data_IF_159437737037
#
_entry.id   IF_159437737037
#
_cell.length_a   1.000
_cell.length_b   1.000
_cell.length_c   1.000
_cell.angle_alpha   90.00
_cell.angle_beta   90.00
_cell.angle_gamma   90.00
#
_symmetry.space_group_name_H-M   'P 1'
#
loop_
_entity.id
_entity.type
_entity.pdbx_description
1 polymer ?
#
# COMPACT_ATOMS: atom_id res chain seq x y z
N UNK A 1 -15.55 -10.59 62.99
CA UNK A 1 -15.79 -9.05 63.78
C UNK A 1 -16.47 -8.15 62.72
N UNK A 2 -17.32 -7.71 62.19
CA UNK A 2 -18.02 -6.93 61.67
C UNK A 2 -17.47 -6.35 60.56
N UNK A 3 -18.64 -5.80 59.48
CA UNK A 3 -20.32 -5.93 59.47
C UNK A 3 -20.23 -5.67 57.99
N UNK A 4 -21.25 -6.11 57.76
CA UNK A 4 -22.79 -5.65 57.12
C UNK A 4 -22.95 -4.23 56.60
N UNK A 5 -22.93 -3.48 55.01
CA UNK A 5 -23.38 -2.55 54.56
C UNK A 5 -24.18 -2.87 53.48
N UNK A 6 -24.94 -3.70 53.54
CA UNK A 6 -26.36 -3.41 52.34
C UNK A 6 -26.55 -1.95 51.94
N UNK A 7 -26.19 -1.69 51.24
CA UNK A 7 -27.17 -0.65 50.94
C UNK A 7 -27.66 -0.37 49.41
N UNK A 8 -28.15 -1.54 49.52
CA UNK A 8 -30.12 -1.17 48.34
C UNK A 8 -30.00 0.10 47.50
N UNK A 9 -30.14 0.58 46.49
CA UNK A 9 -31.00 1.92 46.17
C UNK A 9 -31.13 1.38 44.61
N UNK A 10 -32.62 1.00 44.68
CA UNK A 10 -33.67 1.06 42.99
C UNK A 10 -33.45 2.53 43.30
N UNK A 11 -33.92 2.61 41.91
CA UNK A 11 -34.76 3.73 41.40
C UNK A 11 -34.50 3.93 40.19
N UNK A 12 -35.41 3.83 39.38
CA UNK A 12 -36.49 4.36 38.74
C UNK A 12 -35.91 4.00 37.11
N UNK A 13 -37.17 3.39 36.90
CA UNK A 13 -37.69 3.77 35.58
C UNK A 13 -37.63 4.87 34.88
N UNK A 14 -36.56 4.84 33.80
CA UNK A 14 -37.09 5.61 32.63
C UNK A 14 -37.07 5.18 30.91
N UNK A 15 -38.25 4.74 30.96
CA UNK A 15 -38.78 4.46 29.73
C UNK A 15 -38.59 5.75 28.63
N UNK A 16 -37.71 5.55 27.91
CA UNK A 16 -37.33 6.36 26.96
C UNK A 16 -37.45 5.54 25.47
N UNK A 17 -38.73 6.34 24.93
CA UNK A 17 -39.15 5.39 23.59
C UNK A 17 -37.79 5.11 22.68
N UNK A 18 -38.54 4.37 22.03
CA UNK A 18 -38.10 3.61 20.69
C UNK A 18 -38.59 4.89 19.34
N UNK A 19 -37.55 5.68 18.95
CA UNK A 19 -37.92 6.37 17.93
C UNK A 19 -36.89 5.50 17.29
N UNK A 20 -36.96 4.25 16.39
CA UNK A 20 -36.63 4.10 15.38
C UNK A 20 -36.59 4.62 14.05
N UNK A 21 -35.95 5.13 13.90
CA UNK A 21 -35.71 6.31 12.58
C UNK A 21 -34.66 4.99 12.14
N UNK A 22 -35.47 4.55 11.30
CA UNK A 22 -34.95 3.33 10.10
C UNK A 22 -34.76 4.37 8.81
N UNK A 23 -33.60 5.39 8.92
CA UNK A 23 -33.21 6.24 8.01
C UNK A 23 -32.56 4.77 7.36
N UNK A 24 -33.66 4.15 6.43
CA UNK A 24 -32.98 4.33 4.82
C UNK A 24 -32.69 5.32 4.01
N UNK A 25 -31.10 5.20 4.43
CA UNK A 25 -30.67 6.74 2.97
C UNK A 25 -30.17 5.25 2.52
N UNK A 26 -31.15 5.39 0.91
CA UNK A 26 -30.71 4.95 0.00
C UNK A 26 -29.81 6.23 -0.95
N UNK A 27 -28.78 6.25 -0.18
CA UNK A 27 -27.84 7.22 -1.07
C UNK A 27 -27.44 6.30 -2.64
N UNK A 28 -27.97 7.67 -3.67
CA UNK A 28 -28.26 6.91 -4.94
C UNK A 28 -26.36 6.48 -4.98
N UNK A 29 -26.41 5.78 -5.43
CA UNK A 29 -24.93 4.80 -6.18
C UNK A 29 -24.90 6.47 -6.95
N UNK A 30 -24.16 7.20 -6.71
CA UNK A 30 -23.45 8.28 -7.17
C UNK A 30 -22.16 7.33 -7.86
N UNK A 31 -21.89 7.08 -9.03
CA UNK A 31 -20.79 6.70 -9.57
C UNK A 31 -19.39 7.11 -8.77
N UNK A 32 -19.48 6.16 -8.00
CA UNK A 32 -18.38 6.15 -7.03
C UNK A 32 -17.18 5.97 -7.56
N UNK A 33 -16.67 7.33 -7.91
CA UNK A 33 -15.36 7.64 -8.27
C UNK A 33 -14.00 6.57 -8.38
N UNK A 34 -13.69 5.47 -8.38
CA UNK A 34 -12.86 4.75 -7.60
C UNK A 34 -11.46 5.76 -8.33
N UNK A 35 -11.04 6.43 -7.90
CA UNK A 35 -9.82 7.36 -7.87
C UNK A 35 -9.33 5.59 -9.12
N UNK A 36 -9.51 5.91 -10.42
CA UNK A 36 -8.10 4.89 -11.37
C UNK A 36 -7.30 5.70 -10.94
N UNK A 37 -6.04 4.76 -10.21
CA UNK A 37 -4.92 4.79 -10.49
C UNK A 37 -4.23 4.92 -11.62
N UNK A 38 -3.70 6.13 -12.47
CA UNK A 38 -3.50 5.79 -13.54
C UNK A 38 -2.07 4.43 -14.04
N UNK A 39 -2.84 4.13 -15.03
CA UNK A 39 -2.21 2.97 -15.18
C UNK A 39 -0.56 2.82 -15.56
N UNK A 40 0.10 1.60 -14.52
CA UNK A 40 1.61 2.07 -14.53
C UNK A 40 1.87 1.09 -16.26
N UNK A 41 2.24 1.93 -16.88
CA UNK A 41 3.31 1.61 -18.20
C UNK A 41 4.54 1.01 -17.47
N UNK A 42 5.27 -0.15 -18.62
CA UNK A 42 6.51 -0.20 -18.43
C UNK A 42 6.41 -0.66 -19.71
N UNK A 43 8.35 -1.15 -19.70
CA UNK A 43 9.23 -0.83 -21.01
C UNK A 43 9.15 -2.53 -21.17
N UNK A 44 8.56 -2.33 -22.41
CA UNK A 44 8.27 -3.30 -23.97
C UNK A 44 9.51 -4.06 -24.07
N UNK A 45 10.70 -3.60 -24.21
CA UNK A 45 11.83 -4.09 -24.22
C UNK A 45 12.28 -5.18 -23.34
N UNK A 46 11.87 -4.79 -21.64
CA UNK A 46 12.85 -5.62 -20.71
C UNK A 46 12.11 -6.91 -20.66
N UNK A 47 12.41 -7.69 -20.04
CA UNK A 47 11.94 -9.22 -19.70
C UNK A 47 10.67 -9.03 -19.13
N UNK A 48 9.57 -9.90 -19.30
CA UNK A 48 8.27 -10.05 -19.02
C UNK A 48 8.66 -9.79 -17.00
N UNK A 49 9.58 -10.64 -16.68
CA UNK A 49 9.61 -10.23 -15.53
C UNK A 49 9.92 -8.97 -14.69
N UNK A 50 11.02 -8.56 -15.28
CA UNK A 50 11.42 -7.27 -15.04
C UNK A 50 10.31 -6.18 -15.17
N UNK A 51 9.33 -6.18 -16.41
CA UNK A 51 8.45 -5.52 -16.40
C UNK A 51 7.09 -5.85 -15.02
N UNK A 52 6.92 -6.99 -15.32
CA UNK A 52 6.33 -7.26 -13.81
C UNK A 52 6.49 -6.63 -12.51
N UNK A 53 7.98 -6.68 -12.18
CA UNK A 53 8.62 -6.25 -11.21
C UNK A 53 8.40 -4.96 -11.16
N UNK A 54 8.62 -3.98 -12.23
CA UNK A 54 8.32 -2.66 -12.30
C UNK A 54 6.91 -2.22 -12.00
N UNK A 55 6.19 -2.82 -12.36
CA UNK A 55 5.08 -2.58 -12.47
C UNK A 55 4.52 -2.58 -11.03
N UNK A 56 4.84 -3.31 -9.77
CA UNK A 56 4.56 -3.36 -9.03
C UNK A 56 5.49 -2.90 -7.95
N UNK A 57 7.04 -2.36 -8.30
CA UNK A 57 7.78 -1.61 -7.62
C UNK A 57 7.46 -0.39 -7.85
N UNK A 58 6.84 0.29 -9.10
CA UNK A 58 5.82 1.49 -9.23
C UNK A 58 4.97 2.00 -8.44
N UNK A 59 4.33 0.96 -7.69
CA UNK A 59 3.10 1.27 -6.90
C UNK A 59 3.45 1.73 -5.62
N UNK A 60 5.38 0.95 -4.79
CA UNK A 60 5.77 1.16 -3.62
C UNK A 60 5.11 2.50 -3.16
N UNK A 61 4.88 3.18 -2.34
CA UNK A 61 5.22 4.29 -1.52
C UNK A 61 6.46 4.15 -0.72
N UNK A 62 7.22 5.38 -0.84
CA UNK A 62 8.56 5.60 -0.29
C UNK A 62 8.06 5.40 1.25
N UNK A 63 9.43 4.46 2.26
CA UNK A 63 8.66 4.87 3.48
C UNK A 63 7.17 3.68 4.20
N UNK A 64 6.76 3.25 2.99
CA UNK A 64 5.81 2.56 3.40
C UNK A 64 5.76 1.05 3.58
N UNK A 65 4.77 0.34 3.81
CA UNK A 65 4.60 -1.09 4.17
C UNK A 65 5.88 -2.39 2.94
N UNK A 66 6.55 -3.17 3.44
CA UNK A 66 6.98 -4.09 2.23
C UNK A 66 6.02 -4.85 1.83
N UNK A 67 6.13 -5.21 0.34
CA UNK A 67 5.55 -5.66 -0.07
C UNK A 67 5.77 -7.24 -0.73
N UNK A 68 5.48 -8.30 -1.20
CA UNK A 68 5.60 -9.42 -1.72
C UNK A 68 5.17 -9.32 -3.04
N UNK A 69 6.76 -9.61 -3.81
CA UNK A 69 6.71 -9.33 -5.10
C UNK A 69 7.33 -10.87 -5.77
N UNK A 70 6.94 -11.40 -6.73
CA UNK A 70 7.32 -12.59 -6.91
C UNK A 70 8.41 -13.09 -7.84
N UNK A 71 8.43 -11.98 -8.87
CA UNK A 71 9.68 -11.64 -9.55
C UNK A 71 10.31 -10.37 -9.42
N UNK A 72 11.03 -10.85 -8.63
CA UNK A 72 12.21 -9.62 -8.34
C UNK A 72 13.17 -10.15 -8.74
N UNK A 73 14.62 -9.80 -8.77
CA UNK A 73 15.64 -10.01 -9.12
C UNK A 73 15.88 -11.28 -8.23
N UNK A 74 16.04 -11.03 -7.24
CA UNK A 74 16.36 -12.43 -6.25
C UNK A 74 15.36 -13.64 -6.12
N UNK A 75 13.94 -13.56 -7.28
CA UNK A 75 13.15 -14.41 -6.79
C UNK A 75 11.94 -13.93 -5.92
N UNK A 76 11.58 -14.56 -5.45
CA UNK A 76 10.09 -14.00 -4.37
C UNK A 76 11.19 -13.20 -2.89
N UNK A 77 10.37 -12.34 -3.05
CA UNK A 77 10.90 -11.54 -1.85
C UNK A 77 10.37 -10.48 -1.69
N UNK A 78 10.54 -10.08 -0.16
CA UNK A 78 9.83 -8.72 0.31
C UNK A 78 10.49 -7.95 -0.51
N UNK A 79 10.31 -6.71 -0.90
CA UNK A 79 10.12 -5.28 -1.51
C UNK A 79 9.69 -4.01 -0.55
N UNK A 80 10.82 -3.22 -0.02
CA UNK A 80 10.28 -1.99 0.17
C UNK A 80 10.62 -1.04 -0.81
N UNK A 81 10.53 0.50 -0.58
CA UNK A 81 10.71 1.52 -1.36
C UNK A 81 11.33 2.66 -0.14
N UNK A 82 12.67 2.73 -0.23
CA UNK A 82 13.11 3.36 0.90
C UNK A 82 13.84 4.92 0.34
N UNK A 83 13.61 5.08 -0.61
CA UNK A 83 14.05 6.51 -1.45
C UNK A 83 13.66 6.79 -2.64
N UNK A 84 13.44 7.86 -2.88
CA UNK A 84 13.86 8.35 -4.36
C UNK A 84 14.78 9.44 -4.50
N UNK A 85 15.25 9.03 -5.86
CA UNK A 85 16.46 9.59 -6.40
C UNK A 85 16.34 10.06 -7.66
N UNK A 86 16.83 10.93 -8.09
CA UNK A 86 17.59 11.25 -9.72
C UNK A 86 18.36 10.40 -10.12
N UNK A 87 18.16 9.84 -11.19
CA UNK A 87 19.68 9.54 -12.48
C UNK A 87 20.09 10.10 -12.86
N UNK A 88 20.92 9.72 -13.95
CA UNK A 88 22.19 11.03 -14.10
C UNK A 88 21.65 11.30 -15.78
N UNK A 89 20.38 11.02 -15.69
CA UNK A 89 19.23 11.25 -17.19
C UNK A 89 18.48 12.09 -16.74
N UNK A 90 18.38 12.62 -15.62
CA UNK A 90 17.39 13.50 -14.93
C UNK A 90 15.87 12.69 -14.74
N UNK A 91 15.64 11.03 -14.36
CA UNK A 91 14.26 10.49 -14.09
C UNK A 91 13.95 10.39 -13.23
N UNK A 92 13.23 10.22 -12.62
CA UNK A 92 12.78 9.76 -10.96
C UNK A 92 12.58 8.52 -10.86
N UNK A 93 13.48 8.07 -9.75
CA UNK A 93 13.74 6.83 -9.13
C UNK A 93 13.61 6.17 -8.09
N UNK A 94 13.12 5.08 -7.97
CA UNK A 94 12.40 4.72 -7.10
C UNK A 94 14.03 3.83 -6.41
N UNK A 95 14.30 3.85 -4.60
CA UNK A 95 15.69 2.81 -4.55
C UNK A 95 14.35 1.30 -3.87
N UNK A 96 14.29 0.48 -4.31
CA UNK A 96 13.48 -0.84 -3.70
C UNK A 96 14.73 -1.60 -2.95
N UNK A 97 14.68 -1.42 -1.84
CA UNK A 97 15.38 -2.98 -0.92
C UNK A 97 14.37 -4.03 -1.19
N UNK A 98 15.41 -5.14 -1.51
CA UNK A 98 14.84 -6.74 -1.55
C UNK A 98 15.13 -7.43 -0.47
N UNK A 99 14.75 -8.21 -0.22
CA UNK A 99 14.84 -9.27 0.98
C UNK A 99 14.06 -10.63 1.03
N UNK A 100 15.02 -11.92 1.09
CA UNK A 100 14.21 -12.79 1.10
C UNK A 100 14.97 -13.79 2.24
N UNK A 101 14.48 -15.07 2.43
CA UNK A 101 15.46 -15.58 3.25
C UNK A 101 16.89 -15.57 3.08
N UNK A 102 17.26 -15.96 1.76
CA UNK A 102 18.35 -16.30 1.52
C UNK A 102 19.73 -15.26 0.69
N UNK A 103 18.67 -13.92 0.55
CA UNK A 103 19.40 -12.77 0.01
C UNK A 103 18.93 -11.44 0.42
N UNK A 104 19.60 -10.75 -0.06
CA UNK A 104 19.18 -9.32 -0.04
C UNK A 104 19.77 -8.31 -0.81
N UNK A 105 18.81 -7.74 -1.95
CA UNK A 105 19.56 -6.65 -2.67
C UNK A 105 18.75 -5.46 -3.08
N UNK A 106 19.55 -4.46 -3.76
CA UNK A 106 18.54 -3.37 -4.09
C UNK A 106 18.99 -3.31 -5.75
N UNK A 107 17.68 -2.31 -6.13
CA UNK A 107 17.75 -2.26 -7.34
C UNK A 107 17.06 -0.83 -7.65
N UNK A 108 16.88 -0.10 -8.68
CA UNK A 108 16.51 0.86 -9.11
C UNK A 108 15.26 0.91 -9.71
N UNK A 109 13.85 1.58 -10.08
CA UNK A 109 12.64 1.31 -10.79
C UNK A 109 12.65 2.51 -11.02
N UNK A 110 12.96 3.45 -12.07
CA UNK A 110 12.74 4.64 -12.23
C UNK A 110 11.67 4.86 -13.91
N UNK A 111 10.96 6.79 -13.36
CA UNK A 111 10.31 6.81 -14.22
C UNK A 111 10.91 7.63 -15.53
N UNK A 112 11.01 7.16 -16.73
CA UNK A 112 11.01 7.54 -18.09
C UNK A 112 10.22 8.93 -18.27
N UNK A 113 10.65 9.79 -18.91
CA UNK A 113 10.36 10.90 -19.49
C UNK A 113 9.32 10.98 -20.39
N UNK A 114 9.01 9.84 -20.71
CA UNK A 114 8.15 8.86 -21.64
C UNK A 114 7.20 8.47 -20.93
N UNK A 115 7.18 8.27 -19.57
CA UNK A 115 6.09 7.78 -19.03
C UNK A 115 6.16 6.77 -18.33
N UNK A 116 7.14 5.99 -18.66
CA UNK A 116 7.63 4.57 -19.18
C UNK A 116 8.55 3.94 -17.98
N UNK A 117 7.92 3.36 -17.33
CA UNK A 117 8.71 2.45 -16.05
C UNK A 117 9.62 1.14 -15.92
N UNK A 118 10.84 1.49 -15.58
CA UNK A 118 12.10 0.82 -16.09
C UNK A 118 12.52 0.24 -14.81
N UNK A 119 13.28 -0.83 -14.57
CA UNK A 119 14.34 -1.43 -13.67
C UNK A 119 15.44 -0.96 -14.36
N UNK A 120 16.22 -0.67 -13.70
CA UNK A 120 17.82 -0.13 -13.60
C UNK A 120 18.45 -1.20 -12.80
N UNK A 121 19.09 -1.64 -13.47
CA UNK A 121 20.81 -2.53 -12.79
C UNK A 121 21.34 -1.16 -11.81
N UNK A 122 21.69 -2.03 -10.82
CA UNK A 122 22.68 -1.15 -9.88
C UNK A 122 23.90 -1.07 -10.41
N UNK A 123 24.04 -0.42 -11.36
CA UNK A 123 25.84 0.00 -11.84
C UNK A 123 26.12 1.05 -10.86
N UNK A 124 26.76 0.68 -9.62
CA UNK A 124 27.59 1.86 -9.11
C UNK A 124 28.91 1.14 -9.11
#
# INVERSE_FOLDING_TARGET
MNKTFLRTTQILFGACALLTLAGCSSTPRGLQHVPTQPAVVVDPSQSENERSFAASAAKLEVGGSAAVIQTTPIGLAQAIAVATYKNALGEDCKRIELRNKDASSACGVCLGKDGIWRVVPRNF
#
